data_IF_548703893685
#
_entry.id   IF_548703893685
#
_cell.length_a   1.000
_cell.length_b   1.000
_cell.length_c   1.000
_cell.angle_alpha   90.00
_cell.angle_beta   90.00
_cell.angle_gamma   90.00
#
_symmetry.space_group_name_H-M   'P 1'
#
loop_
_entity.id
_entity.type
_entity.pdbx_description
1 polymer ?
#
# COMPACT_ATOMS: atom_id res chain seq x y z
N UNK A 1 -20.61 -32.25 8.66
CA UNK A 1 -20.36 -30.75 8.35
C UNK A 1 -20.55 -30.34 7.11
N UNK A 2 -21.66 -28.96 7.27
CA UNK A 2 -21.76 -28.21 5.76
C UNK A 2 -21.05 -27.40 5.84
N UNK A 3 -20.05 -27.44 4.52
CA UNK A 3 -18.84 -26.71 4.26
C UNK A 3 -19.77 -25.17 3.71
N UNK A 4 -19.21 -24.05 4.09
CA UNK A 4 -19.79 -23.06 3.85
C UNK A 4 -19.47 -22.75 2.31
N UNK A 5 -20.01 -23.39 1.31
CA UNK A 5 -20.07 -22.83 -0.12
C UNK A 5 -21.23 -22.01 -0.70
N UNK A 6 -20.92 -21.73 -1.81
CA UNK A 6 -22.17 -20.91 -2.44
C UNK A 6 -22.94 -22.11 -3.32
N UNK A 7 -24.62 -22.06 -3.79
CA UNK A 7 -25.05 -23.10 -4.92
C UNK A 7 -24.92 -22.68 -5.97
N UNK A 8 -25.32 -21.64 -6.13
CA UNK A 8 -24.88 -20.93 -7.57
C UNK A 8 -23.70 -19.56 -7.29
N UNK A 9 -22.78 -19.48 -8.36
CA UNK A 9 -22.51 -18.44 -8.45
C UNK A 9 -23.15 -17.16 -9.28
N UNK A 10 -22.86 -15.86 -8.47
CA UNK A 10 -23.64 -14.52 -9.50
C UNK A 10 -23.22 -14.45 -11.07
N UNK A 11 -24.11 -14.21 -11.81
CA UNK A 11 -23.94 -14.50 -12.82
C UNK A 11 -23.75 -12.73 -13.74
N UNK A 12 -23.85 -12.00 -13.53
CA UNK A 12 -23.95 -10.71 -13.52
C UNK A 12 -23.43 -9.46 -12.86
N UNK A 13 -22.34 -8.57 -13.28
CA UNK A 13 -21.74 -7.31 -12.49
C UNK A 13 -22.71 -7.06 -11.68
N UNK A 14 -22.55 -6.42 -10.32
CA UNK A 14 -23.41 -5.46 -10.08
C UNK A 14 -24.33 -4.46 -10.71
N UNK A 15 -23.75 -3.78 -11.36
CA UNK A 15 -24.31 -2.67 -12.02
C UNK A 15 -25.12 -3.34 -13.67
N UNK A 16 -25.26 -4.37 -13.66
CA UNK A 16 -25.53 -4.33 -15.13
C UNK A 16 -27.44 -4.43 -14.72
N UNK A 17 -27.74 -4.25 -13.49
CA UNK A 17 -29.26 -4.53 -13.19
C UNK A 17 -30.02 -2.95 -12.83
N UNK A 18 -28.48 -2.23 -12.61
CA UNK A 18 -29.10 -0.82 -12.33
C UNK A 18 -29.54 0.30 -13.47
N UNK A 19 -28.97 0.33 -13.99
CA UNK A 19 -29.46 1.13 -15.34
C UNK A 19 -30.59 1.50 -15.99
N UNK A 20 -31.19 0.30 -16.30
CA UNK A 20 -32.35 0.26 -17.33
C UNK A 20 -34.00 -0.30 -16.57
N UNK A 21 -34.11 -0.15 -15.61
CA UNK A 21 -35.49 -0.29 -14.74
C UNK A 21 -36.37 0.90 -14.58
N UNK A 22 -37.26 1.24 -15.33
CA UNK A 22 -37.80 2.88 -14.77
C UNK A 22 -37.73 2.29 -13.05
N UNK A 23 -37.55 3.54 -12.61
CA UNK A 23 -38.32 3.65 -11.23
C UNK A 23 -39.93 3.87 -11.32
N UNK A 24 -40.23 2.60 -10.06
CA UNK A 24 -41.48 2.31 -10.21
C UNK A 24 -42.18 3.48 -9.49
N UNK A 25 -42.63 4.42 -10.11
CA UNK A 25 -43.59 4.90 -9.76
C UNK A 25 -44.65 4.64 -8.25
N UNK A 26 -44.23 5.23 -7.30
CA UNK A 26 -45.04 4.46 -5.75
C UNK A 26 -46.48 4.56 -5.88
N UNK A 27 -46.76 2.94 -6.90
CA UNK A 27 -48.39 2.97 -6.62
C UNK A 27 -48.65 2.38 -5.44
N UNK A 28 -49.56 3.29 -4.58
CA UNK A 28 -49.55 2.66 -3.12
C UNK A 28 -51.51 2.08 -4.09
N UNK A 29 -51.06 0.49 -3.61
CA UNK A 29 -52.48 -0.12 -4.16
C UNK A 29 -53.85 0.31 -2.73
N UNK A 30 -54.84 0.09 -3.27
CA UNK A 30 -55.94 0.67 -3.34
C UNK A 30 -56.32 0.48 -1.40
N UNK A 31 -55.64 -0.34 -1.17
CA UNK A 31 -55.45 -1.17 0.49
C UNK A 31 -53.75 -0.86 1.07
N UNK A 32 -53.33 0.63 1.14
CA UNK A 32 -51.91 0.79 1.24
C UNK A 32 -50.46 0.20 1.45
N UNK A 33 -50.62 -0.66 0.67
CA UNK A 33 -49.48 -1.71 0.70
C UNK A 33 -48.52 -0.65 -0.51
N UNK A 34 -46.98 -0.79 -0.22
CA UNK A 34 -46.28 -0.56 -0.90
C UNK A 34 -45.06 -1.48 -1.04
N UNK A 35 -45.19 -1.69 -2.78
CA UNK A 35 -43.64 -2.63 -3.19
C UNK A 35 -42.39 -2.32 -2.49
N UNK A 36 -42.16 -3.57 -2.38
CA UNK A 36 -40.83 -3.38 -1.24
C UNK A 36 -39.39 -2.95 -2.36
N UNK A 37 -39.87 -2.90 -3.50
CA UNK A 37 -38.92 -2.13 -4.27
C UNK A 37 -38.54 -0.61 -4.34
N UNK A 38 -39.57 -0.14 -3.76
CA UNK A 38 -39.44 1.38 -3.45
C UNK A 38 -38.81 1.76 -1.79
N UNK A 39 -38.01 0.69 -1.42
CA UNK A 39 -37.22 0.80 -0.04
C UNK A 39 -35.70 0.79 0.00
N UNK A 40 -35.95 -0.50 -0.81
CA UNK A 40 -33.99 -0.01 -1.82
C UNK A 40 -33.89 1.14 -2.10
N UNK A 41 -34.32 2.34 -3.11
CA UNK A 41 -34.08 2.98 -4.10
C UNK A 41 -34.63 4.58 -3.61
N UNK A 42 -34.02 4.72 -2.64
CA UNK A 42 -34.34 6.30 -2.05
C UNK A 42 -34.41 7.61 -3.10
N UNK A 43 -35.32 7.59 -3.12
CA UNK A 43 -35.97 9.39 -4.39
C UNK A 43 -34.29 10.54 -4.27
N UNK A 44 -34.05 10.65 -5.35
CA UNK A 44 -33.12 11.62 -5.72
C UNK A 44 -34.05 13.42 -4.45
N UNK A 45 -33.58 13.17 -3.79
CA UNK A 45 -34.01 14.26 -2.65
C UNK A 45 -34.55 15.55 -3.58
N UNK A 46 -34.23 16.12 -4.73
CA UNK A 46 -34.38 17.41 -5.42
C UNK A 46 -33.40 16.76 -6.67
N UNK A 47 -34.02 16.86 -7.62
CA UNK A 47 -33.51 16.86 -8.94
C UNK A 47 -33.22 18.24 -9.26
N UNK A 48 -31.93 19.32 -8.57
CA UNK A 48 -32.50 21.03 -9.00
C UNK A 48 -31.35 20.84 -10.55
N UNK A 49 -32.42 21.41 -11.28
CA UNK A 49 -32.22 21.30 -12.89
C UNK A 49 -31.20 22.23 -12.62
N UNK A 50 -29.99 22.79 -13.20
CA UNK A 50 -28.61 23.48 -12.83
C UNK A 50 -29.99 24.94 -13.73
N UNK A 51 -29.52 26.18 -12.92
CA UNK A 51 -29.96 27.11 -13.26
C UNK A 51 -29.37 27.44 -14.89
N UNK A 52 -30.35 27.51 -15.58
CA UNK A 52 -30.09 28.13 -17.00
C UNK A 52 -29.87 29.39 -17.21
N UNK A 53 -28.41 28.96 -17.10
CA UNK A 53 -26.88 30.66 -17.20
C UNK A 53 -27.64 31.43 -18.05
N UNK A 54 -28.40 32.83 -17.67
CA UNK A 54 -28.86 34.23 -18.03
C UNK A 54 -27.93 34.99 -17.47
N UNK A 55 -26.77 35.55 -18.41
CA UNK A 55 -25.74 36.69 -17.59
C UNK A 55 -25.92 37.72 -16.76
N UNK A 56 -25.15 37.71 -15.64
CA UNK A 56 -24.86 38.95 -15.08
C UNK A 56 -23.87 38.66 -14.31
N UNK A 57 -23.20 39.77 -14.53
CA UNK A 57 -21.57 40.06 -13.75
C UNK A 57 -21.51 39.78 -11.97
N UNK A 58 -20.60 39.48 -11.58
CA UNK A 58 -19.90 40.22 -10.40
C UNK A 58 -18.93 38.96 -10.17
N UNK A 59 -17.78 39.84 -9.71
CA UNK A 59 -16.65 38.81 -9.31
C UNK A 59 -17.17 38.64 -7.58
N UNK A 60 -16.27 37.35 -7.52
CA UNK A 60 -16.29 37.47 -6.05
C UNK A 60 -16.07 35.70 -5.79
N UNK A 61 -15.45 35.02 -5.41
CA UNK A 61 -14.96 33.32 -5.46
C UNK A 61 -15.96 32.57 -5.55
N UNK A 62 -15.79 31.77 -7.12
CA UNK A 62 -16.45 30.91 -7.39
C UNK A 62 -15.41 29.81 -6.66
N UNK A 63 -16.51 29.39 -5.43
CA UNK A 63 -16.41 27.87 -5.42
C UNK A 63 -16.87 27.40 -6.46
N UNK A 64 -16.12 25.64 -6.96
CA UNK A 64 -16.14 25.41 -8.51
C UNK A 64 -17.32 24.82 -8.22
N UNK A 65 -18.12 24.83 -8.51
CA UNK A 65 -19.75 23.73 -8.64
C UNK A 65 -19.62 22.33 -9.92
N UNK A 66 -18.90 21.69 -9.28
CA UNK A 66 -18.14 20.15 -9.72
C UNK A 66 -19.35 19.60 -9.31
N UNK A 67 -20.03 18.89 -10.50
CA UNK A 67 -21.31 17.73 -10.24
C UNK A 67 -20.60 16.91 -8.95
N UNK A 68 -21.15 16.37 -8.04
CA UNK A 68 -20.71 15.27 -7.02
C UNK A 68 -20.69 14.23 -7.66
N UNK A 69 -21.32 13.58 -8.58
CA UNK A 69 -20.46 12.89 -9.27
C UNK A 69 -18.88 12.89 -9.61
N UNK A 70 -18.67 14.12 -10.04
CA UNK A 70 -17.25 14.55 -10.98
C UNK A 70 -16.23 14.42 -9.35
N UNK A 71 -17.04 14.25 -7.87
CA UNK A 71 -15.87 14.34 -6.65
C UNK A 71 -15.02 13.65 -6.84
N UNK A 72 -13.70 13.49 -6.34
CA UNK A 72 -12.67 12.29 -6.64
C UNK A 72 -12.57 11.40 -5.43
N UNK A 73 -12.90 12.28 -4.73
CA UNK A 73 -13.58 11.38 -3.19
C UNK A 73 -14.52 10.68 -3.37
N UNK A 74 -15.83 10.89 -3.72
CA UNK A 74 -16.72 9.98 -3.99
C UNK A 74 -16.16 9.17 -4.91
N UNK A 75 -15.58 9.40 -5.82
CA UNK A 75 -15.63 8.24 -6.49
C UNK A 75 -14.44 6.94 -6.27
N UNK A 76 -13.27 7.71 -5.68
CA UNK A 76 -12.23 6.51 -4.21
C UNK A 76 -13.46 5.71 -3.58
N UNK A 77 -14.71 6.46 -3.44
CA UNK A 77 -15.25 5.49 -1.95
C UNK A 77 -16.38 4.50 -3.17
N UNK A 78 -16.61 5.09 -4.22
CA UNK A 78 -17.06 4.32 -4.79
C UNK A 78 -16.11 3.01 -5.94
N UNK A 79 -14.77 3.27 -5.77
CA UNK A 79 -14.32 1.99 -6.35
C UNK A 79 -14.16 1.16 -5.13
N UNK A 80 -14.04 1.88 -4.00
CA UNK A 80 -13.54 0.84 -2.67
C UNK A 80 -14.69 -0.45 -2.62
N UNK A 81 -16.06 0.04 -2.85
CA UNK A 81 -17.57 -0.62 -2.86
C UNK A 81 -17.42 -1.73 -3.44
N UNK A 82 -16.81 -0.85 -4.66
CA UNK A 82 -17.36 -1.78 -5.59
C UNK A 82 -16.13 -2.83 -6.00
N UNK A 83 -14.79 -2.99 -5.61
CA UNK A 83 -13.72 -3.37 -5.37
C UNK A 83 -13.80 -4.52 -4.57
N UNK A 84 -14.18 -4.09 -3.17
CA UNK A 84 -15.13 -5.20 -1.86
C UNK A 84 -16.04 -6.19 -2.67
N UNK A 85 -17.09 -5.78 -3.36
CA UNK A 85 -17.93 -6.53 -3.88
C UNK A 85 -17.41 -7.62 -4.74
N UNK A 86 -16.68 -7.16 -5.54
CA UNK A 86 -15.72 -7.86 -6.69
C UNK A 86 -14.62 -9.13 -5.81
N UNK A 87 -13.94 -8.79 -5.02
CA UNK A 87 -13.49 -9.62 -4.18
C UNK A 87 -14.36 -10.47 -3.20
N UNK A 88 -16.00 -10.12 -2.96
CA UNK A 88 -16.45 -11.25 -2.88
C UNK A 88 -16.66 -12.49 -3.61
N UNK A 89 -17.17 -11.92 -5.00
CA UNK A 89 -17.14 -12.72 -5.92
C UNK A 89 -15.90 -13.80 -6.53
N UNK A 90 -14.63 -13.04 -6.09
CA UNK A 90 -13.75 -13.84 -6.24
C UNK A 90 -13.58 -15.14 -5.06
N UNK A 91 -13.65 -14.40 -3.32
CA UNK A 91 -14.13 -15.80 -2.46
C UNK A 91 -14.85 -16.70 -2.90
N UNK A 92 -15.87 -16.23 -3.37
CA UNK A 92 -17.35 -17.40 -3.81
C UNK A 92 -16.38 -17.94 -4.97
N UNK A 93 -15.76 -17.97 -5.78
CA UNK A 93 -14.95 -18.55 -6.96
C UNK A 93 -14.30 -19.60 -6.52
N UNK A 94 -13.47 -19.21 -5.50
CA UNK A 94 -12.36 -19.94 -4.86
C UNK A 94 -12.93 -20.96 -3.79
N UNK A 95 -14.02 -20.68 -3.09
CA UNK A 95 -14.68 -21.53 -2.46
C UNK A 95 -15.27 -22.58 -3.36
N UNK A 96 -16.10 -21.84 -4.38
CA UNK A 96 -16.60 -23.26 -5.48
C UNK A 96 -15.58 -24.39 -6.41
N UNK A 97 -14.60 -23.34 -6.42
CA UNK A 97 -13.68 -24.43 -7.14
C UNK A 97 -13.16 -25.77 -6.09
N UNK A 98 -12.96 -25.16 -4.95
CA UNK A 98 -12.43 -25.89 -3.61
C UNK A 98 -13.42 -27.43 -3.56
N UNK A 99 -14.74 -27.40 -3.43
CA UNK A 99 -15.80 -28.16 -3.20
C UNK A 99 -16.45 -28.71 -4.12
N UNK A 100 -16.65 -28.60 -5.48
CA UNK A 100 -17.22 -28.80 -6.28
C UNK A 100 -16.40 -29.45 -7.14
N UNK A 101 -16.83 -30.93 -7.97
CA UNK A 101 -16.74 -31.41 -9.17
C UNK A 101 -17.02 -30.72 -10.44
N UNK A 102 -16.11 -29.93 -11.37
CA UNK A 102 -16.36 -29.15 -12.43
C UNK A 102 -15.76 -29.94 -13.91
N UNK A 103 -16.84 -29.85 -14.70
CA UNK A 103 -16.67 -30.23 -15.60
C UNK A 103 -15.21 -30.04 -16.62
N UNK A 104 -14.97 -28.97 -16.94
CA UNK A 104 -13.86 -28.28 -17.05
C UNK A 104 -12.75 -27.97 -16.39
N UNK A 105 -12.61 -28.96 -15.04
CA UNK A 105 -11.50 -29.10 -14.12
C UNK A 105 -11.56 -27.18 -13.71
N UNK A 106 -12.66 -26.43 -13.69
CA UNK A 106 -12.76 -25.20 -13.40
C UNK A 106 -12.14 -24.37 -13.98
N UNK A 107 -11.42 -24.42 -15.29
CA UNK A 107 -11.04 -23.09 -15.95
C UNK A 107 -11.60 -21.78 -16.35
N UNK A 108 -12.62 -21.80 -17.04
CA UNK A 108 -13.41 -20.90 -17.08
C UNK A 108 -13.53 -20.19 -15.56
N UNK A 109 -13.53 -20.56 -14.46
CA UNK A 109 -13.88 -19.84 -13.41
C UNK A 109 -12.63 -19.65 -12.71
N UNK A 110 -11.52 -19.99 -12.93
CA UNK A 110 -9.80 -19.77 -12.62
C UNK A 110 -9.66 -18.51 -13.64
N UNK A 111 -9.79 -18.20 -15.03
CA UNK A 111 -10.06 -17.15 -16.01
C UNK A 111 -10.80 -16.19 -15.33
N UNK A 112 -12.55 -16.60 -15.04
CA UNK A 112 -13.20 -15.37 -14.50
C UNK A 112 -12.23 -14.74 -13.41
N UNK A 113 -11.91 -15.59 -12.24
CA UNK A 113 -11.57 -14.85 -11.21
C UNK A 113 -10.15 -14.57 -11.53
N UNK A 114 -9.00 -14.74 -12.41
CA UNK A 114 -8.22 -13.82 -13.15
C UNK A 114 -8.47 -12.53 -13.55
N UNK A 115 -9.66 -12.11 -14.70
CA UNK A 115 -9.80 -11.32 -14.90
C UNK A 115 -10.67 -10.29 -13.70
N UNK A 116 -11.27 -10.93 -12.88
CA UNK A 116 -11.67 -10.10 -11.74
C UNK A 116 -10.57 -9.10 -11.13
N UNK A 117 -9.65 -9.89 -10.97
CA UNK A 117 -8.73 -9.17 -10.05
C UNK A 117 -7.86 -8.31 -10.85
N UNK A 118 -7.85 -8.54 -12.31
CA UNK A 118 -6.82 -7.59 -13.21
C UNK A 118 -8.07 -6.04 -13.33
N UNK A 119 -9.36 -6.55 -13.40
CA UNK A 119 -9.84 -5.43 -13.32
C UNK A 119 -10.23 -3.96 -12.40
N UNK A 120 -9.52 -5.28 -10.84
CA UNK A 120 -9.24 -4.60 -9.83
C UNK A 120 -8.41 -3.51 -9.91
N UNK A 121 -7.09 -4.48 -10.77
CA UNK A 121 -6.21 -3.28 -10.74
C UNK A 121 -6.07 -2.38 -11.33
N UNK A 122 -6.84 -2.60 -12.88
CA UNK A 122 -6.69 -1.38 -13.68
C UNK A 122 -7.65 -0.25 -13.05
N UNK A 123 -8.87 -0.48 -12.00
CA UNK A 123 -9.30 0.52 -11.04
C UNK A 123 -8.72 1.29 -10.34
N UNK A 124 -7.51 1.20 -9.65
CA UNK A 124 -6.32 1.40 -8.84
C UNK A 124 -5.50 2.15 -9.90
N UNK A 125 -5.08 2.21 -10.82
CA UNK A 125 -4.64 2.54 -11.92
C UNK A 125 -3.06 3.00 -11.51
N UNK A 126 -2.66 1.64 -11.45
CA UNK A 126 -1.32 2.00 -10.57
C UNK A 126 -0.35 1.76 -11.94
N UNK A 127 0.84 2.66 -11.42
CA UNK A 127 2.22 2.60 -12.66
C UNK A 127 2.86 1.54 -12.46
N UNK A 128 2.88 0.91 -13.54
CA UNK A 128 3.77 -0.27 -14.29
C UNK A 128 5.03 0.01 -14.47
N UNK A 129 5.83 0.42 -13.42
CA UNK A 129 7.29 1.07 -14.43
C UNK A 129 8.33 -0.26 -15.29
N UNK A 130 7.66 -1.66 -15.09
CA UNK A 130 8.36 -2.46 -16.28
C UNK A 130 7.53 -3.08 -16.90
N UNK A 131 6.50 -2.33 -17.19
CA UNK A 131 5.49 -2.62 -18.06
C UNK A 131 5.86 -2.64 -19.49
N UNK A 132 5.48 -3.25 -20.64
CA UNK A 132 5.88 -3.32 -21.98
C UNK A 132 5.33 -2.41 -22.84
N UNK A 133 4.87 -1.16 -22.55
CA UNK A 133 4.41 -0.34 -23.32
C UNK A 133 4.96 0.84 -23.28
N UNK A 134 6.07 1.10 -23.95
CA UNK A 134 6.79 2.07 -24.60
C UNK A 134 6.67 3.49 -24.91
N UNK A 135 6.11 4.11 -23.88
CA UNK A 135 6.57 5.81 -24.49
C UNK A 135 6.68 6.14 -23.21
N UNK A 136 8.31 6.56 -23.74
CA UNK A 136 9.38 6.98 -22.66
C UNK A 136 9.59 8.80 -22.32
N UNK A 137 8.11 8.89 -22.99
CA UNK A 137 8.05 10.57 -22.77
C UNK A 137 6.96 10.97 -21.47
N UNK A 138 6.41 9.83 -21.20
CA UNK A 138 4.75 9.97 -20.54
C UNK A 138 5.29 9.60 -19.17
N UNK A 139 6.33 8.88 -18.54
CA UNK A 139 7.01 8.16 -17.33
C UNK A 139 6.99 9.56 -16.16
N UNK A 140 6.91 11.11 -16.75
CA UNK A 140 6.81 12.17 -15.64
C UNK A 140 5.55 12.53 -15.01
N UNK A 141 4.31 12.05 -15.40
CA UNK A 141 2.93 12.64 -14.60
C UNK A 141 1.56 11.49 -14.74
N UNK A 142 2.25 10.12 -15.17
CA UNK A 142 0.73 9.31 -14.35
C UNK A 142 0.71 8.94 -13.06
N UNK A 143 0.73 9.52 -12.01
CA UNK A 143 1.15 9.72 -10.31
C UNK A 143 0.12 9.06 -10.44
N UNK A 144 0.02 7.50 -9.16
CA UNK A 144 -0.77 6.56 -8.28
C UNK A 144 -1.64 7.20 -7.77
N UNK A 145 -2.33 8.64 -8.05
CA UNK A 145 -2.86 9.65 -7.64
C UNK A 145 -4.42 9.07 -6.83
N UNK A 146 -4.62 8.29 -7.91
CA UNK A 146 -6.42 7.43 -7.99
C UNK A 146 -5.85 6.65 -6.62
N UNK A 147 -4.77 5.46 -6.57
CA UNK A 147 -4.52 4.56 -5.55
C UNK A 147 -4.14 5.66 -3.90
N UNK A 148 -3.67 6.36 -4.29
CA UNK A 148 -3.52 7.44 -3.08
C UNK A 148 -4.50 7.69 -2.48
N UNK A 149 -5.72 8.79 -3.53
CA UNK A 149 -6.83 8.65 -2.71
C UNK A 149 -7.41 7.29 -1.85
N UNK A 150 -7.89 6.26 -2.55
CA UNK A 150 -8.34 4.86 -2.11
C UNK A 150 -7.53 4.44 -0.94
N UNK A 151 -6.21 4.95 -0.41
CA UNK A 151 -5.46 3.67 0.27
C UNK A 151 -5.78 5.35 1.59
N UNK A 152 -6.10 6.36 0.97
CA UNK A 152 -6.20 7.77 2.51
C UNK A 152 -7.53 7.12 3.06
N UNK A 153 -7.90 6.52 2.60
CA UNK A 153 -9.57 5.75 3.42
C UNK A 153 -9.30 4.46 3.86
N UNK A 154 -9.54 4.29 5.35
CA UNK A 154 -9.57 3.41 6.12
C UNK A 154 -10.02 1.83 5.42
N UNK A 155 -11.23 2.47 4.84
CA UNK A 155 -11.70 0.79 3.81
C UNK A 155 -11.26 0.73 2.84
N UNK A 156 -10.49 1.58 2.24
CA UNK A 156 -9.46 1.41 0.86
C UNK A 156 -8.28 0.56 1.71
N UNK A 157 -7.60 0.94 2.55
CA UNK A 157 -6.76 0.18 2.85
C UNK A 157 -6.57 -1.75 3.25
N UNK A 158 -8.51 -1.64 4.05
CA UNK A 158 -8.99 -3.05 4.11
C UNK A 158 -9.48 -4.11 2.69
N UNK A 159 -9.89 -2.75 1.66
CA UNK A 159 -9.44 -3.48 0.60
C UNK A 159 -8.29 -4.17 -0.30
N UNK A 160 -7.47 -2.97 -0.43
CA UNK A 160 -5.71 -2.99 -0.46
C UNK A 160 -5.26 -4.60 0.44
N UNK A 161 -5.73 -4.61 1.58
CA UNK A 161 -5.25 -5.83 2.60
C UNK A 161 -5.74 -7.12 1.92
N UNK A 162 -7.45 -7.14 1.40
CA UNK A 162 -7.75 -8.20 0.80
C UNK A 162 -7.35 -8.66 -0.12
N UNK A 163 -7.67 -7.66 -1.21
CA UNK A 163 -6.65 -7.94 -2.22
C UNK A 163 -5.06 -8.57 -2.86
N UNK A 164 -4.43 -8.39 -1.50
CA UNK A 164 -3.01 -8.92 -1.94
C UNK A 164 -3.10 -10.07 -1.11
N UNK A 165 -4.56 -10.65 -0.47
CA UNK A 165 -4.61 -11.86 0.02
C UNK A 165 -4.79 -12.72 -0.83
N UNK A 166 -5.54 -12.68 -1.83
CA UNK A 166 -5.96 -13.36 -2.80
C UNK A 166 -4.94 -13.70 -4.26
N UNK A 167 -4.08 -12.27 -4.63
CA UNK A 167 -3.04 -12.34 -5.70
C UNK A 167 -2.34 -13.72 -5.65
N UNK A 168 -2.21 -14.14 -6.83
CA UNK A 168 -0.64 -15.41 -6.56
C UNK A 168 0.15 -14.45 -6.42
N UNK A 169 1.31 -15.16 -5.43
CA UNK A 169 2.34 -14.62 -4.96
C UNK A 169 3.85 -14.29 -6.26
N UNK A 170 3.47 -15.25 -6.92
CA UNK A 170 4.73 -14.94 -8.54
C UNK A 170 4.04 -14.43 -9.44
N UNK A 171 2.74 -13.66 -9.42
CA UNK A 171 2.48 -13.07 -10.53
C UNK A 171 2.49 -12.03 -10.85
N UNK A 172 2.11 -11.18 -12.12
CA UNK A 172 2.68 -9.49 -12.03
C UNK A 172 1.82 -8.71 -11.54
N UNK A 173 0.58 -9.08 -10.88
CA UNK A 173 -0.15 -8.39 -10.40
C UNK A 173 0.57 -8.18 -8.82
N UNK A 174 0.81 -9.29 -8.06
CA UNK A 174 1.74 -8.83 -6.88
C UNK A 174 2.84 -8.27 -7.35
N UNK A 175 4.08 -8.37 -8.17
CA UNK A 175 4.61 -7.41 -8.31
C UNK A 175 4.12 -5.72 -8.39
N UNK A 176 3.49 -5.69 -8.92
CA UNK A 176 2.91 -3.91 -9.53
C UNK A 176 2.69 -3.65 -8.57
N UNK A 177 1.50 -4.00 -7.38
CA UNK A 177 0.82 -3.77 -6.34
C UNK A 177 1.85 -3.77 -5.17
N UNK A 178 2.97 -4.50 -5.09
CA UNK A 178 3.53 -4.30 -4.03
C UNK A 178 4.91 -3.52 -4.67
N UNK A 179 5.17 -2.96 -5.74
CA UNK A 179 5.98 -1.70 -6.17
C UNK A 179 5.55 -0.24 -5.98
N UNK A 180 4.00 -0.34 -6.20
CA UNK A 180 2.86 0.30 -5.97
C UNK A 180 3.31 0.57 -4.14
N UNK A 181 2.77 0.05 -3.04
CA UNK A 181 3.27 0.02 -1.75
C UNK A 181 4.47 0.71 -1.41
N UNK A 182 5.75 0.21 -2.11
CA UNK A 182 7.32 0.11 -1.66
C UNK A 182 7.35 2.03 -2.10
N UNK A 183 6.94 2.55 -3.59
CA UNK A 183 6.69 3.31 -3.65
C UNK A 183 6.65 4.49 -2.80
N UNK A 184 5.16 3.70 -2.16
CA UNK A 184 4.46 4.67 -1.46
C UNK A 184 4.22 4.85 0.24
N UNK A 185 5.65 4.47 0.70
CA UNK A 185 5.59 3.49 2.40
C UNK A 185 5.18 4.96 2.98
N UNK A 186 6.10 5.93 2.91
CA UNK A 186 5.71 7.59 3.38
C UNK A 186 4.83 7.96 3.63
N UNK A 187 3.60 7.63 2.45
CA UNK A 187 2.05 8.11 2.46
C UNK A 187 1.37 6.89 3.52
N UNK A 188 1.49 5.59 3.18
CA UNK A 188 0.84 4.85 3.82
C UNK A 188 1.36 4.29 5.20
N UNK A 189 2.38 4.80 5.84
CA UNK A 189 3.11 4.37 6.83
C UNK A 189 3.95 5.57 7.34
N UNK A 190 3.26 6.30 7.27
CA UNK A 190 4.07 7.46 8.16
C UNK A 190 3.83 8.13 9.07
N UNK A 191 2.56 8.19 9.38
CA UNK A 191 2.06 7.89 10.87
C UNK A 191 0.85 7.43 11.37
N UNK A 192 0.77 6.92 12.56
CA UNK A 192 -0.07 6.02 13.28
C UNK A 192 -1.51 7.16 12.90
N UNK A 193 -2.53 6.73 12.56
CA UNK A 193 -4.00 7.24 13.00
C UNK A 193 -4.25 7.14 14.22
N UNK A 194 -4.76 8.51 14.43
CA UNK A 194 -5.55 9.26 16.16
C UNK A 194 -6.82 7.90 16.32
N UNK A 195 -7.00 7.65 15.48
CA UNK A 195 -8.03 6.70 15.74
C UNK A 195 -7.77 5.22 15.05
N UNK A 196 -8.59 4.56 16.32
CA UNK A 196 -7.65 3.47 17.09
C UNK A 196 -8.11 2.17 15.70
N UNK A 197 -9.21 2.27 15.10
CA UNK A 197 -9.80 1.43 14.24
C UNK A 197 -9.31 2.02 12.92
N UNK A 198 -8.79 3.11 12.27
CA UNK A 198 -7.54 3.33 11.43
C UNK A 198 -6.13 2.93 11.39
N UNK A 199 -5.44 2.81 12.79
CA UNK A 199 -4.31 2.25 13.31
C UNK A 199 -4.29 1.11 13.50
N UNK A 200 -5.17 0.01 13.49
CA UNK A 200 -5.46 -1.31 13.82
C UNK A 200 -5.78 -1.34 12.02
N UNK A 201 -6.27 -0.91 11.12
CA UNK A 201 -6.19 -1.14 9.97
C UNK A 201 -5.12 -1.20 9.19
N UNK A 202 -3.92 0.32 9.83
CA UNK A 202 -2.95 0.26 8.92
C UNK A 202 -1.81 -1.02 9.55
N UNK A 203 -1.92 -1.43 10.82
CA UNK A 203 -1.24 -2.16 11.11
C UNK A 203 -1.26 -3.56 10.71
N UNK A 204 -2.31 -3.69 10.39
CA UNK A 204 -2.69 -4.66 9.45
C UNK A 204 -2.35 -4.74 8.13
N UNK A 205 -2.34 -3.60 7.39
CA UNK A 205 -1.80 -3.74 5.85
C UNK A 205 -0.42 -4.19 6.10
N UNK A 206 0.60 -3.40 6.72
CA UNK A 206 1.69 -3.70 7.40
C UNK A 206 2.31 -5.46 7.63
N UNK A 207 1.37 -5.74 8.30
CA UNK A 207 1.31 -7.32 8.78
C UNK A 207 1.15 -8.37 6.95
N UNK A 208 0.06 -8.11 6.16
CA UNK A 208 0.13 -8.36 5.05
C UNK A 208 1.05 -8.15 3.67
N UNK A 209 1.39 -6.93 3.83
CA UNK A 209 2.42 -6.69 2.84
C UNK A 209 3.56 -7.74 3.27
N UNK A 210 3.88 -7.83 4.47
CA UNK A 210 5.43 -8.27 5.25
C UNK A 210 4.93 -10.06 4.86
N UNK A 211 4.09 -10.38 5.14
CA UNK A 211 3.18 -11.86 4.67
C UNK A 211 3.63 -12.15 2.87
N UNK A 212 3.14 -10.66 2.08
CA UNK A 212 3.72 -10.95 1.02
C UNK A 212 4.70 -11.31 0.68
N UNK A 213 5.40 -10.75 1.01
CA UNK A 213 7.07 -10.52 0.83
C UNK A 213 8.19 -12.21 1.24
N UNK A 214 7.26 -12.80 2.11
CA UNK A 214 8.13 -13.54 2.48
C UNK A 214 7.79 -14.83 1.55
N UNK A 215 6.68 -14.62 0.41
CA UNK A 215 6.80 -15.47 -0.62
C UNK A 215 7.23 -15.31 -2.14
N UNK A 216 7.37 -14.14 -2.16
CA UNK A 216 8.49 -13.48 -3.38
C UNK A 216 9.97 -13.83 -3.52
N UNK A 217 10.10 -13.92 -4.69
CA UNK A 217 11.37 -14.31 -5.31
C UNK A 217 12.55 -12.76 -5.66
N UNK A 218 13.93 -13.19 -5.19
CA UNK A 218 15.17 -11.77 -5.19
C UNK A 218 14.43 -10.98 -6.63
N UNK A 219 14.12 -11.00 -7.55
CA UNK A 219 13.95 -10.63 -8.72
C UNK A 219 12.58 -9.31 -7.99
N UNK A 220 11.93 -9.96 -7.86
CA UNK A 220 10.52 -9.01 -7.47
C UNK A 220 10.96 -8.08 -6.06
N UNK A 221 11.81 -8.53 -4.90
CA UNK A 221 12.21 -8.35 -3.80
C UNK A 221 13.26 -6.98 -4.01
N UNK A 222 13.97 -6.72 -5.37
CA UNK A 222 15.03 -6.20 -5.96
C UNK A 222 14.27 -4.80 -6.12
N UNK A 223 12.84 -4.93 -7.37
CA UNK A 223 12.10 -4.08 -7.76
C UNK A 223 11.16 -3.29 -6.80
N UNK A 224 10.95 -4.14 -5.62
CA UNK A 224 10.27 -3.36 -4.55
C UNK A 224 11.29 -2.11 -3.61
N UNK A 225 12.88 -2.43 -3.80
CA UNK A 225 13.79 -2.49 -3.03
C UNK A 225 13.80 -0.60 -3.52
N UNK A 226 14.26 -0.70 -5.04
CA UNK A 226 14.14 -0.33 -6.03
C UNK A 226 12.99 1.13 -5.99
N UNK A 227 11.90 0.82 -6.09
CA UNK A 227 10.68 1.71 -6.09
C UNK A 227 10.86 2.53 -5.04
N UNK A 228 11.44 2.31 -3.74
CA UNK A 228 11.45 3.04 -2.27
C UNK A 228 12.70 3.94 -2.64
N UNK A 229 13.94 3.76 -2.61
CA UNK A 229 14.89 4.70 -3.70
C UNK A 229 14.50 5.84 -4.54
N UNK A 230 13.69 5.45 -5.68
CA UNK A 230 13.05 5.99 -6.90
C UNK A 230 11.96 7.10 -6.40
N UNK A 231 11.59 6.56 -4.78
CA UNK A 231 10.53 7.65 -4.26
C UNK A 231 10.49 9.10 -4.33
N UNK A 232 9.44 9.90 -4.48
CA UNK A 232 9.65 11.29 -4.14
C UNK A 232 9.78 11.42 -2.84
N UNK A 233 9.08 10.89 -1.73
CA UNK A 233 9.19 11.12 -0.78
C UNK A 233 9.83 9.73 0.54
N UNK A 234 10.96 10.06 1.39
CA UNK A 234 11.60 9.08 2.10
C UNK A 234 10.33 8.32 2.60
N UNK A 235 10.63 6.91 3.17
CA UNK A 235 9.75 6.17 4.16
C UNK A 235 10.72 6.74 5.53
N UNK A 236 9.38 6.30 6.27
CA UNK A 236 9.96 6.46 7.51
C UNK A 236 10.70 5.39 8.55
N UNK A 237 12.09 5.44 8.54
CA UNK A 237 12.95 4.55 8.85
C UNK A 237 12.81 4.30 10.24
N UNK A 238 12.19 4.00 11.23
CA UNK A 238 11.76 4.24 12.57
C UNK A 238 12.02 3.23 13.28
N UNK A 239 12.72 3.03 14.40
CA UNK A 239 12.99 1.76 15.56
C UNK A 239 11.56 0.51 15.26
N UNK A 240 11.46 -0.50 15.19
CA UNK A 240 10.97 -1.19 15.85
C UNK A 240 10.08 -1.09 16.86
N UNK A 241 8.53 -0.99 17.00
CA UNK A 241 8.35 -0.89 18.43
C UNK A 241 7.79 0.68 18.31
N UNK A 242 8.08 1.65 17.37
CA UNK A 242 7.74 3.32 17.77
C UNK A 242 6.46 3.39 17.76
N UNK A 243 6.11 4.07 19.00
CA UNK A 243 4.36 4.20 19.05
C UNK A 243 3.87 4.96 17.77
N UNK A 244 4.76 6.18 17.12
CA UNK A 244 4.07 6.77 16.03
C UNK A 244 3.96 5.91 14.47
N UNK A 245 3.99 4.82 14.64
CA UNK A 245 4.31 3.55 13.50
C UNK A 245 5.31 3.25 13.34
N UNK A 246 5.70 1.85 12.89
CA UNK A 246 6.73 1.49 12.35
C UNK A 246 6.77 0.24 11.31
N UNK A 247 5.69 0.74 10.52
CA UNK A 247 5.33 -0.16 9.78
C UNK A 247 6.37 -0.27 7.94
N UNK A 248 6.65 1.15 8.00
CA UNK A 248 7.66 1.02 6.70
C UNK A 248 8.93 0.48 7.39
N UNK A 249 9.58 0.38 8.23
CA UNK A 249 10.58 -0.26 8.83
C UNK A 249 10.30 -1.87 8.93
N UNK A 250 9.16 -2.05 9.26
CA UNK A 250 8.62 -3.34 9.86
C UNK A 250 8.65 -4.46 7.90
N UNK A 251 7.93 -4.04 7.07
CA UNK A 251 8.30 -4.57 5.76
C UNK A 251 9.63 -4.14 5.66
N UNK A 252 10.29 -3.35 5.03
CA UNK A 252 12.07 -3.03 4.72
C UNK A 252 12.63 -4.49 5.35
N UNK A 253 12.41 -4.32 6.57
CA UNK A 253 13.22 -5.49 7.43
C UNK A 253 12.85 -7.12 6.92
N UNK A 254 11.61 -7.14 7.05
CA UNK A 254 11.31 -8.23 5.88
C UNK A 254 11.68 -8.49 4.60
N UNK A 255 11.89 -7.51 3.65
CA UNK A 255 12.60 -7.66 2.71
C UNK A 255 13.63 -8.28 2.93
N UNK A 256 14.72 -7.55 3.89
CA UNK A 256 15.95 -7.98 3.62
C UNK A 256 16.06 -9.01 4.39
N UNK A 257 15.24 -9.71 5.75
CA UNK A 257 15.44 -11.03 5.99
C UNK A 257 15.10 -11.80 5.18
N UNK A 258 13.81 -11.71 4.08
CA UNK A 258 13.85 -12.25 2.95
C UNK A 258 14.70 -12.52 2.31
N UNK A 259 15.11 -11.72 1.64
CA UNK A 259 16.47 -11.91 0.73
C UNK A 259 17.67 -12.45 1.55
N UNK A 260 18.01 -12.77 2.46
CA UNK A 260 19.09 -12.89 3.43
C UNK A 260 18.79 -14.36 2.97
N UNK A 261 17.71 -14.81 3.44
CA UNK A 261 17.13 -16.74 2.82
C UNK A 261 17.62 -17.38 1.44
N UNK A 262 16.87 -16.42 1.17
CA UNK A 262 17.18 -16.72 -0.61
C UNK A 262 18.69 -16.57 -1.10
N UNK A 263 19.16 -15.75 -0.84
CA UNK A 263 20.75 -15.58 -1.22
C UNK A 263 21.64 -16.55 -0.49
N UNK A 264 21.15 -16.94 0.66
CA UNK A 264 21.82 -18.10 1.38
C UNK A 264 21.47 -19.26 0.99
N UNK A 265 20.42 -19.31 0.41
CA UNK A 265 19.69 -20.81 -0.15
C UNK A 265 20.89 -21.08 -1.70
N UNK A 266 20.65 -20.01 -2.48
CA UNK A 266 21.22 -19.91 -3.85
C UNK A 266 22.74 -20.12 -3.83
N UNK A 267 23.36 -19.81 -3.00
CA UNK A 267 24.63 -19.94 -2.72
C UNK A 267 25.03 -21.64 -2.09
N UNK A 268 23.63 -22.48 -1.27
CA UNK A 268 23.86 -23.85 -1.29
C UNK A 268 23.49 -24.63 -2.32
N UNK A 269 22.56 -24.38 -3.15
CA UNK A 269 22.01 -25.02 -4.24
C UNK A 269 22.13 -25.47 -6.07
N UNK A 270 23.82 -24.21 -6.02
CA UNK A 270 24.19 -23.99 -7.58
C UNK A 270 23.47 -23.82 -8.61
N UNK A 271 22.21 -23.39 -8.76
CA UNK A 271 21.24 -22.38 -9.17
C UNK A 271 21.54 -21.13 -9.72
N UNK A 272 22.56 -20.31 -10.02
CA UNK A 272 22.92 -19.05 -9.82
C UNK A 272 22.60 -18.07 -10.81
N UNK A 273 21.42 -17.37 -10.31
CA UNK A 273 20.82 -16.42 -11.30
C UNK A 273 21.85 -15.07 -10.97
N UNK A 274 22.73 -15.31 -11.87
CA UNK A 274 23.83 -14.02 -12.03
C UNK A 274 22.79 -12.51 -12.13
N UNK A 275 22.06 -12.72 -12.77
CA UNK A 275 20.96 -11.46 -13.24
C UNK A 275 20.37 -10.82 -12.32
N UNK A 276 19.50 -12.06 -11.16
CA UNK A 276 18.82 -11.42 -9.91
C UNK A 276 19.36 -10.79 -9.09
N UNK A 277 20.89 -11.44 -8.82
CA UNK A 277 21.85 -10.88 -7.83
C UNK A 277 22.44 -9.54 -8.16
N UNK A 278 22.86 -9.26 -9.70
CA UNK A 278 22.88 -8.52 -9.46
C UNK A 278 22.18 -6.82 -9.57
N UNK A 279 21.39 -7.28 -10.05
CA UNK A 279 19.96 -6.29 -9.60
C UNK A 279 19.73 -6.66 -7.90
N UNK A 280 19.66 -7.29 -7.30
CA UNK A 280 19.90 -6.94 -6.08
C UNK A 280 20.45 -6.06 -4.98
N UNK A 281 21.79 -6.85 -5.75
CA UNK A 281 22.89 -5.59 -5.38
C UNK A 281 22.70 -4.43 -4.98
N UNK A 282 22.52 -4.30 -6.79
CA UNK A 282 22.34 -2.76 -7.65
C UNK A 282 21.43 -1.84 -6.39
N UNK A 283 20.47 -2.34 -6.11
CA UNK A 283 18.94 -2.04 -5.58
C UNK A 283 19.28 -1.72 -4.09
N UNK A 284 20.04 -3.00 -3.21
CA UNK A 284 20.34 -2.84 -1.89
C UNK A 284 21.40 -1.72 -1.77
N UNK A 285 22.63 -1.16 -2.31
CA UNK A 285 23.40 -0.55 -2.38
C UNK A 285 23.03 1.04 -2.73
N UNK A 286 22.26 1.35 -3.23
CA UNK A 286 21.06 2.37 -3.73
C UNK A 286 20.27 2.71 -1.91
N UNK A 287 19.76 1.43 -1.68
CA UNK A 287 18.88 1.59 -0.32
C UNK A 287 19.55 2.17 0.62
N UNK A 288 21.20 1.20 0.98
CA UNK A 288 21.83 1.43 1.96
C UNK A 288 22.46 2.70 2.07
N UNK A 289 22.23 3.40 0.77
CA UNK A 289 22.94 4.89 0.80
C UNK A 289 21.55 5.43 1.42
N UNK A 290 20.49 5.09 0.91
CA UNK A 290 19.35 6.14 1.47
C UNK A 290 19.28 6.26 2.99
N UNK A 291 19.12 4.83 3.43
CA UNK A 291 19.57 4.18 5.25
C UNK A 291 20.77 4.97 6.15
N UNK A 292 21.58 5.27 5.49
CA UNK A 292 23.08 5.47 6.10
C UNK A 292 22.84 7.38 6.44
N UNK A 293 22.31 7.79 5.01
CA UNK A 293 22.03 9.10 5.03
C UNK A 293 20.41 9.80 5.93
N UNK A 294 19.55 8.52 6.23
CA UNK A 294 18.62 8.84 7.00
C UNK A 294 19.19 8.58 8.68
N UNK A 295 20.01 8.11 8.83
CA UNK A 295 20.60 7.59 9.89
C UNK A 295 21.75 9.10 10.55
N UNK A 296 22.45 9.29 9.61
CA UNK A 296 23.24 10.93 9.80
C UNK A 296 22.37 12.13 10.11
N UNK A 297 21.79 12.19 8.88
CA UNK A 297 20.31 13.44 9.48
C UNK A 297 19.90 13.08 10.95
N UNK A 298 19.06 12.31 11.36
CA UNK A 298 18.55 11.97 12.40
C UNK A 298 20.02 12.46 13.91
N UNK A 299 20.81 11.33 13.73
CA UNK A 299 21.69 11.89 14.47
C UNK A 299 22.44 13.43 14.83
N UNK A 300 22.59 13.86 13.62
CA UNK A 300 22.71 15.35 13.68
C UNK A 300 21.24 16.56 14.10
N UNK A 301 20.00 16.11 13.74
CA UNK A 301 19.11 16.65 14.40
C UNK A 301 18.79 16.19 15.93
N UNK A 302 19.47 15.26 16.28
CA UNK A 302 19.41 14.51 17.90
C UNK A 302 20.12 15.90 18.42
N UNK A 303 21.22 15.52 18.22
CA UNK A 303 22.49 16.84 18.49
C UNK A 303 22.00 17.98 18.25
N UNK A 304 21.69 18.57 17.19
CA UNK A 304 21.19 20.16 17.54
C UNK A 304 19.93 20.65 18.21
N UNK A 305 19.14 19.36 18.58
CA UNK A 305 17.97 19.14 19.77
C UNK A 305 18.48 19.47 20.96
N UNK A 306 19.63 18.63 21.99
CA UNK A 306 20.42 18.39 22.74
C UNK A 306 20.92 19.80 23.12
N UNK A 307 21.60 20.51 22.29
CA UNK A 307 22.98 21.29 22.27
C UNK A 307 22.01 22.69 23.00
N UNK A 308 20.55 22.80 22.10
CA UNK A 308 19.43 23.72 22.09
C UNK A 308 19.01 24.06 23.26
N UNK A 309 18.82 22.38 23.92
CA UNK A 309 18.16 22.78 25.26
C UNK A 309 19.63 22.70 26.84
N UNK A 310 20.33 23.05 26.42
CA UNK A 310 21.47 23.27 27.39
C UNK A 310 21.60 24.41 27.19
N UNK A 311 21.61 24.95 28.91
CA UNK A 311 22.02 26.20 29.43
C UNK A 311 23.26 26.66 29.13
N UNK A 312 24.13 27.72 28.70
CA UNK A 312 25.47 28.02 28.29
C UNK A 312 26.47 27.29 29.40
N UNK A 313 26.07 26.89 30.12
CA UNK A 313 26.76 26.40 31.24
C UNK A 313 26.74 24.92 31.57
N UNK A 314 25.99 24.41 31.11
CA UNK A 314 25.39 22.96 31.55
C UNK A 314 26.54 21.92 30.74
N UNK A 315 26.84 20.74 30.76
CA UNK A 315 26.80 19.40 29.78
C UNK A 315 26.03 18.73 29.81
N UNK A 316 25.75 18.10 28.40
CA UNK A 316 24.79 17.47 27.52
C UNK A 316 24.68 16.33 28.55
N UNK A 317 23.77 15.80 29.78
CA UNK A 317 23.98 14.07 30.25
C UNK A 317 24.07 13.11 29.13
N UNK A 318 24.94 12.18 28.86
CA UNK A 318 25.47 11.65 28.13
C UNK A 318 24.11 10.33 27.99
N UNK A 319 24.02 10.62 29.43
CA UNK A 319 23.06 9.12 29.00
C UNK A 319 21.81 9.50 28.43
N UNK A 320 21.21 10.81 28.81
CA UNK A 320 20.00 11.35 27.80
C UNK A 320 20.39 11.14 26.35
N UNK A 321 21.44 11.51 26.36
CA UNK A 321 21.31 11.90 24.39
C UNK A 321 21.86 10.16 24.04
N UNK A 322 22.37 9.24 24.50
CA UNK A 322 22.39 7.61 24.21
C UNK A 322 20.91 7.35 24.04
N UNK A 323 20.17 8.19 25.06
CA UNK A 323 18.76 7.18 24.49
C UNK A 323 17.79 7.85 23.42
N UNK A 324 18.11 9.15 23.51
CA UNK A 324 17.45 10.02 22.60
C UNK A 324 18.09 9.74 21.09
N UNK A 325 18.78 9.35 21.34
CA UNK A 325 19.73 8.55 19.73
C UNK A 325 19.31 7.34 19.40
N UNK A 326 18.84 6.60 20.56
CA UNK A 326 18.52 4.98 20.18
C UNK A 326 17.04 5.07 20.23
N UNK A 327 16.27 6.09 20.46
CA UNK A 327 15.03 6.14 19.96
C UNK A 327 14.60 6.80 18.24
N UNK A 328 15.74 7.51 17.97
CA UNK A 328 15.23 8.00 16.57
C UNK A 328 15.96 6.77 15.68
N UNK A 329 17.46 5.73 15.92
CA UNK A 329 18.42 4.97 15.10
C UNK A 329 17.34 3.25 14.53
N UNK A 330 17.57 3.09 13.48
CA UNK A 330 16.68 2.09 12.77
C UNK A 330 17.43 0.86 13.34
N UNK A 331 18.01 0.48 14.52
CA UNK A 331 18.80 -0.59 14.68
C UNK A 331 18.72 -1.63 13.97
N UNK A 332 17.19 -2.17 13.94
CA UNK A 332 16.59 -3.71 13.76
C UNK A 332 17.13 -3.88 12.05
N UNK A 333 16.63 -2.57 11.00
CA UNK A 333 17.07 -2.63 10.00
C UNK A 333 18.82 -2.52 9.31
N UNK A 334 19.78 -1.68 10.00
CA UNK A 334 21.06 -1.69 10.00
C UNK A 334 21.14 -3.11 10.54
N UNK A 335 20.82 -4.12 11.25
CA UNK A 335 21.33 -5.19 11.32
C UNK A 335 21.17 -6.40 10.34
N UNK A 336 19.51 -6.28 9.86
CA UNK A 336 18.93 -6.92 9.30
C UNK A 336 19.93 -5.99 7.40
N UNK A 337 20.91 -5.53 7.67
CA UNK A 337 21.66 -5.10 6.37
C UNK A 337 22.97 -5.55 5.81
N UNK A 338 23.15 -6.54 7.31
CA UNK A 338 24.73 -7.29 7.38
C UNK A 338 25.02 -8.02 6.60
N UNK A 339 24.24 -9.22 6.14
CA UNK A 339 24.69 -10.37 5.56
C UNK A 339 24.58 -9.50 3.88
N UNK A 340 24.43 -7.96 3.96
CA UNK A 340 24.28 -7.78 2.23
C UNK A 340 25.69 -6.43 1.79
N UNK A 341 25.81 -6.13 3.01
CA UNK A 341 26.77 -5.25 2.81
C UNK A 341 28.11 -5.50 2.33
N UNK A 342 28.97 -4.85 1.39
CA UNK A 342 30.27 -5.36 1.07
C UNK A 342 31.43 -4.62 2.22
N UNK A 343 32.81 -5.03 2.42
CA UNK A 343 33.54 -4.42 3.76
C UNK A 343 33.62 -2.79 3.92
N UNK A 344 33.49 -1.80 2.44
CA UNK A 344 33.37 -0.55 2.55
C UNK A 344 32.34 -0.14 3.39
N UNK A 345 30.89 -0.45 2.96
CA UNK A 345 29.84 -0.28 3.74
C UNK A 345 29.60 -0.89 5.38
N UNK A 346 30.19 -2.15 5.51
CA UNK A 346 30.80 -2.33 6.72
C UNK A 346 31.76 -1.66 7.47
N UNK A 347 32.50 -0.67 7.02
CA UNK A 347 33.55 0.34 7.68
C UNK A 347 32.41 1.75 8.02
N UNK A 348 31.36 1.82 6.99
CA UNK A 348 30.41 3.13 7.94
C UNK A 348 29.53 2.83 8.64
N UNK A 349 29.03 1.35 8.81
CA UNK A 349 28.25 1.29 9.68
C UNK A 349 29.15 1.28 11.09
N UNK A 350 29.97 1.17 11.04
CA UNK A 350 31.34 0.90 12.16
C UNK A 350 31.48 2.45 12.20
N UNK A 351 31.48 3.36 11.55
CA UNK A 351 32.09 4.82 12.00
C UNK A 351 30.49 5.40 12.56
N UNK A 352 29.11 5.04 12.15
CA UNK A 352 28.08 5.31 12.36
C UNK A 352 28.05 4.85 13.97
N UNK A 353 28.37 3.75 14.25
CA UNK A 353 28.14 2.86 15.76
C UNK A 353 28.94 3.62 16.33
N UNK A 354 30.16 3.62 16.43
CA UNK A 354 31.37 4.73 17.21
C UNK A 354 30.58 6.13 17.25
N UNK A 355 29.92 6.79 16.32
CA UNK A 355 29.77 8.09 16.52
C UNK A 355 28.37 8.26 17.67
N UNK A 356 27.48 7.41 17.21
CA UNK A 356 26.48 6.81 18.54
C UNK A 356 26.87 6.29 19.87
N UNK A 357 28.13 6.04 20.08
CA UNK A 357 28.46 5.58 21.15
C UNK A 357 29.76 6.52 21.53
N UNK A 358 30.30 7.84 20.73
CA UNK A 358 31.60 8.44 21.29
C UNK A 358 30.63 9.34 22.16
N UNK A 359 29.32 9.44 22.22
CA UNK A 359 28.32 10.26 23.60
C UNK A 359 28.62 9.36 24.55
N UNK A 360 28.97 8.74 24.54
CA UNK A 360 29.15 7.22 25.89
C UNK A 360 30.94 7.56 26.54
N UNK A 361 31.35 8.38 26.37
CA UNK A 361 32.87 8.21 26.36
C UNK A 361 34.20 9.83 26.81
N UNK A 362 33.04 10.54 26.96
CA UNK A 362 33.79 12.07 26.58
C UNK A 362 33.41 12.86 27.73
#
# INVERSE_FOLDING_TARGET
RHHFCPTHLRDLPPRARANAEPHAFLQVDALGRVPFSSIRRPRPLLEVDPPNSSAANNNDQKASDMPLEQEPMLAARVTIEDGLCLLLDVDDIDRFLQFNQLQDSGAQLRQRRQVLLEGLAASLQLVDPLGKNGHTDELAQKDDLVFLRIVSLPKGRKLLARYLQLLFPDGELMRIVCMAIFRHLRFLFGGLPSDLGAAETTSNLARVVSSCVHHMDLRVLSFCLAAVVCSSEQPPLRPLGSPTGDGASFILKCVLDRATKLVTDFKAGGDYNISNQSLWKASFDEFFNLLTKYCVNKYDTVMQSLRMQVKPNMVIDEADATKAIKREMPVDLLHACLPHINEQQKKLIWDLSQRSMLVGQS
#
